data_IF_956126149253
#
_entry.id   IF_956126149253
#
_cell.length_a   1.000
_cell.length_b   1.000
_cell.length_c   1.000
_cell.angle_alpha   90.00
_cell.angle_beta   90.00
_cell.angle_gamma   90.00
#
_symmetry.space_group_name_H-M   'P 1'
#
loop_
_entity.id
_entity.type
_entity.pdbx_description
1 polymer ?
#
# COMPACT_ATOMS: atom_id res chain seq x y z
N UNK A 1 -62.91 -31.18 40.65
CA UNK A 1 -63.32 -30.08 40.10
C UNK A 1 -64.90 -29.76 40.15
N UNK A 2 -65.45 -28.69 40.83
CA UNK A 2 -66.97 -28.26 41.11
C UNK A 2 -66.89 -26.78 41.37
N UNK A 3 -67.15 -26.15 40.51
CA UNK A 3 -67.18 -24.53 40.73
C UNK A 3 -67.99 -24.10 41.90
N UNK A 4 -67.40 -23.30 42.34
CA UNK A 4 -68.32 -21.24 42.42
C UNK A 4 -69.21 -21.53 43.21
N UNK A 5 -70.07 -20.70 44.36
CA UNK A 5 -70.40 -19.73 44.15
C UNK A 5 -70.35 -19.41 46.33
N UNK A 6 -70.77 -17.87 46.63
CA UNK A 6 -70.83 -16.72 45.80
C UNK A 6 -70.90 -15.52 47.35
N UNK A 7 -69.67 -14.90 47.07
CA UNK A 7 -69.97 -13.57 47.48
C UNK A 7 -70.74 -13.07 48.85
N UNK A 8 -70.00 -12.51 49.99
CA UNK A 8 -70.68 -11.71 50.92
C UNK A 8 -69.64 -10.92 51.07
N UNK A 9 -70.36 -9.64 50.75
CA UNK A 9 -69.88 -7.89 50.41
C UNK A 9 -70.06 -6.86 51.34
N UNK A 10 -69.01 -6.20 52.33
CA UNK A 10 -69.58 -5.66 53.26
C UNK A 10 -67.92 -4.52 53.34
N UNK A 11 -68.36 -3.61 52.18
CA UNK A 11 -68.36 -2.44 52.99
C UNK A 11 -67.41 -1.65 53.68
N UNK A 12 -67.14 -0.01 53.75
CA UNK A 12 -66.76 1.02 54.67
C UNK A 12 -64.98 1.24 54.89
N UNK A 13 -64.59 1.95 53.95
CA UNK A 13 -63.24 2.08 53.97
C UNK A 13 -62.88 3.39 52.81
N UNK A 14 -63.40 4.51 53.19
CA UNK A 14 -63.49 5.46 52.69
C UNK A 14 -62.23 6.54 53.14
N UNK A 15 -60.99 6.40 52.42
CA UNK A 15 -59.86 7.26 52.58
C UNK A 15 -59.03 8.24 51.85
N UNK A 16 -59.99 9.18 51.52
CA UNK A 16 -59.31 10.84 51.11
C UNK A 16 -58.47 10.62 50.04
N UNK A 17 -58.94 11.46 49.38
CA UNK A 17 -58.46 12.07 47.95
C UNK A 17 -57.40 13.02 48.65
N UNK A 18 -56.31 13.15 48.32
CA UNK A 18 -55.68 14.45 48.11
C UNK A 18 -54.14 14.70 47.55
N UNK A 19 -54.52 14.49 45.62
CA UNK A 19 -53.84 16.17 45.68
C UNK A 19 -52.87 16.55 45.88
N UNK A 20 -51.66 16.66 44.81
CA UNK A 20 -50.82 17.30 44.10
C UNK A 20 -49.96 17.02 43.35
N UNK A 21 -50.86 16.89 42.07
CA UNK A 21 -50.31 17.08 40.56
C UNK A 21 -50.74 18.85 40.65
N UNK A 22 -49.30 19.64 41.12
CA UNK A 22 -49.16 20.71 39.77
C UNK A 22 -48.46 20.58 38.80
N UNK A 23 -48.59 20.48 38.04
CA UNK A 23 -47.69 20.52 36.39
C UNK A 23 -47.03 21.47 36.80
N UNK A 24 -45.36 21.54 36.74
CA UNK A 24 -44.28 22.01 36.41
C UNK A 24 -43.95 21.65 35.24
N UNK A 25 -44.10 21.91 33.98
CA UNK A 25 -43.61 22.12 33.34
C UNK A 25 -42.45 23.47 32.96
N UNK A 26 -41.37 22.53 34.00
CA UNK A 26 -40.46 22.84 33.37
C UNK A 26 -39.31 22.40 32.35
N UNK A 27 -39.65 22.99 31.29
CA UNK A 27 -38.83 22.60 29.69
C UNK A 27 -36.99 22.97 30.56
N UNK A 28 -36.58 21.91 30.58
CA UNK A 28 -35.33 22.13 30.68
C UNK A 28 -34.85 22.66 29.48
N UNK A 29 -33.79 23.44 29.78
CA UNK A 29 -33.27 24.33 28.85
C UNK A 29 -32.91 23.47 27.30
N UNK A 30 -33.69 23.23 26.22
CA UNK A 30 -33.37 22.62 25.50
C UNK A 30 -31.56 23.06 25.30
N UNK A 31 -30.61 22.50 26.00
CA UNK A 31 -29.53 21.61 25.20
C UNK A 31 -30.01 21.03 23.67
N UNK A 32 -30.64 21.22 23.43
CA UNK A 32 -30.02 20.41 22.10
C UNK A 32 -28.59 20.60 21.67
N UNK A 33 -28.31 19.00 22.61
CA UNK A 33 -26.72 18.52 22.64
C UNK A 33 -27.43 17.89 21.34
N UNK A 34 -26.62 18.72 20.08
CA UNK A 34 -26.76 18.80 18.68
C UNK A 34 -26.76 16.97 18.72
N UNK A 35 -27.54 15.90 18.05
CA UNK A 35 -27.44 14.31 18.53
C UNK A 35 -26.61 13.77 17.62
N UNK A 36 -25.97 15.02 16.46
CA UNK A 36 -25.18 14.90 14.94
C UNK A 36 -23.63 15.16 15.85
N UNK A 37 -23.59 15.93 16.82
CA UNK A 37 -21.92 15.81 17.69
C UNK A 37 -21.50 14.51 18.02
N UNK A 38 -22.06 13.57 17.79
CA UNK A 38 -21.62 12.19 17.92
C UNK A 38 -19.85 12.08 17.01
N UNK A 39 -18.62 12.56 17.68
CA UNK A 39 -17.38 13.13 17.00
C UNK A 39 -17.01 10.90 16.30
N UNK A 40 -17.33 10.91 14.74
CA UNK A 40 -17.01 9.93 13.86
C UNK A 40 -16.02 9.03 14.43
N UNK A 41 -15.92 7.91 15.70
CA UNK A 41 -14.41 7.00 16.23
C UNK A 41 -13.43 6.78 14.99
N UNK A 42 -12.59 7.31 15.62
CA UNK A 42 -11.01 6.92 14.32
C UNK A 42 -11.00 5.36 14.41
N UNK A 43 -10.13 5.26 13.08
CA UNK A 43 -10.63 3.43 13.02
C UNK A 43 -9.53 3.00 14.07
N UNK A 44 -8.63 4.10 14.20
CA UNK A 44 -7.53 3.43 15.16
C UNK A 44 -8.38 3.80 16.82
N UNK A 45 -9.31 4.25 17.28
CA UNK A 45 -9.60 4.20 18.63
C UNK A 45 -10.54 3.11 18.32
N UNK A 46 -11.06 2.54 17.53
CA UNK A 46 -11.87 1.58 17.34
C UNK A 46 -10.97 0.03 17.25
N UNK A 47 -9.70 -0.07 16.55
CA UNK A 47 -8.75 -0.94 17.05
C UNK A 47 -8.21 -0.78 18.06
N UNK A 48 -7.63 0.22 18.72
CA UNK A 48 -7.49 0.31 20.31
C UNK A 48 -7.98 -0.71 20.95
N UNK A 49 -9.71 -0.09 21.46
CA UNK A 49 -10.91 -0.92 22.02
C UNK A 49 -10.90 -1.90 21.53
N UNK A 50 -10.59 -2.69 20.44
CA UNK A 50 -10.83 -4.31 20.31
C UNK A 50 -9.22 -4.48 20.44
N UNK A 51 -8.43 -3.96 20.34
CA UNK A 51 -6.90 -4.33 21.28
C UNK A 51 -6.89 -4.77 22.69
N UNK A 52 -7.96 -3.73 23.70
CA UNK A 52 -8.11 -3.39 24.99
C UNK A 52 -8.77 -5.09 25.43
N UNK A 53 -9.96 -5.90 24.61
CA UNK A 53 -10.78 -7.28 24.92
C UNK A 53 -9.26 -8.30 24.72
N UNK A 54 -8.30 -8.22 24.21
CA UNK A 54 -7.50 -9.15 24.22
C UNK A 54 -6.10 -9.01 25.17
N UNK A 55 -5.44 -10.27 25.93
CA UNK A 55 -4.64 -10.43 26.58
C UNK A 55 -3.50 -9.69 26.36
N UNK A 56 -2.67 -9.51 27.81
CA UNK A 56 -1.34 -8.23 27.42
C UNK A 56 -0.16 -9.64 26.82
N UNK A 57 -0.36 -10.60 26.28
CA UNK A 57 0.72 -11.31 25.97
C UNK A 57 0.37 -11.31 24.38
N UNK A 58 -0.90 -11.20 23.84
CA UNK A 58 -1.12 -10.94 22.52
C UNK A 58 -1.05 -9.70 22.06
N UNK A 59 -0.77 -9.03 22.59
CA UNK A 59 -0.81 -7.41 22.44
C UNK A 59 0.62 -6.87 22.53
N UNK A 60 1.40 -7.70 23.40
CA UNK A 60 3.30 -7.53 23.53
C UNK A 60 3.44 -8.37 22.12
N UNK A 61 3.11 -9.74 21.79
CA UNK A 61 3.39 -10.50 20.62
C UNK A 61 2.88 -9.41 19.44
N UNK A 62 2.44 -9.05 19.35
CA UNK A 62 1.77 -7.96 18.27
C UNK A 62 2.61 -6.82 18.13
N UNK A 63 3.31 -5.89 19.29
CA UNK A 63 3.79 -5.46 19.41
C UNK A 63 5.29 -5.74 18.86
N UNK A 64 5.53 -6.86 19.35
CA UNK A 64 7.14 -7.34 18.69
C UNK A 64 7.49 -8.06 17.31
N UNK A 65 6.17 -8.17 17.06
CA UNK A 65 6.13 -8.86 15.75
C UNK A 65 6.14 -7.53 14.89
N UNK A 66 5.37 -6.56 15.12
CA UNK A 66 5.58 -5.01 14.41
C UNK A 66 7.04 -4.18 14.62
N UNK A 67 7.11 -4.36 15.69
CA UNK A 67 8.59 -3.58 15.93
C UNK A 67 9.56 -4.88 15.06
N UNK A 68 9.72 -5.62 14.95
CA UNK A 68 10.41 -6.59 14.79
C UNK A 68 10.75 -6.79 13.24
N UNK A 69 9.24 -6.38 12.22
CA UNK A 69 8.86 -6.17 11.05
C UNK A 69 9.90 -5.23 10.38
N UNK A 70 9.46 -4.15 11.35
CA UNK A 70 9.72 -2.39 11.18
C UNK A 70 11.42 -2.76 10.97
N UNK A 71 12.21 -3.07 12.15
CA UNK A 71 13.84 -3.39 12.54
C UNK A 71 13.92 -4.21 10.99
N UNK A 72 13.35 -5.56 10.84
CA UNK A 72 13.51 -5.86 9.89
C UNK A 72 13.60 -5.49 8.36
N UNK A 73 12.67 -4.81 7.99
CA UNK A 73 12.62 -4.09 6.92
C UNK A 73 13.76 -3.05 7.00
N UNK A 74 14.36 -2.14 7.58
CA UNK A 74 15.07 -1.20 7.64
C UNK A 74 16.42 -2.13 7.51
N UNK A 75 16.50 -2.76 8.17
CA UNK A 75 17.84 -3.93 7.93
C UNK A 75 18.21 -4.48 6.38
N UNK A 76 16.80 -5.32 5.99
CA UNK A 76 16.72 -5.63 4.82
C UNK A 76 17.21 -4.74 3.98
N UNK A 77 16.64 -3.25 3.84
CA UNK A 77 16.89 -2.44 3.26
C UNK A 77 18.76 -1.94 3.07
N UNK A 78 19.21 -1.78 4.10
CA UNK A 78 20.47 -1.61 4.38
C UNK A 78 21.19 -3.05 3.76
N UNK A 79 20.68 -4.19 4.32
CA UNK A 79 21.59 -5.38 3.35
C UNK A 79 21.49 -5.14 2.02
N UNK A 80 20.64 -5.09 1.17
CA UNK A 80 20.22 -5.10 -0.03
C UNK A 80 20.61 -3.71 -0.83
N UNK A 81 21.04 -2.69 -0.13
CA UNK A 81 23.01 -2.10 -0.68
C UNK A 81 23.58 -2.57 -0.63
N UNK A 82 23.76 -2.68 0.62
CA UNK A 82 25.35 -3.53 0.64
C UNK A 82 25.58 -4.65 -0.27
N UNK A 83 25.10 -5.46 -0.33
CA UNK A 83 24.83 -6.42 -1.36
C UNK A 83 24.49 -6.51 -2.53
N UNK A 84 23.81 -5.28 -3.39
CA UNK A 84 23.65 -4.77 -4.69
C UNK A 84 25.04 -4.26 -4.70
N UNK A 85 25.82 -3.25 -3.89
CA UNK A 85 26.88 -2.65 -4.35
C UNK A 85 28.28 -3.66 -4.29
N UNK A 86 28.16 -4.87 -3.43
CA UNK A 86 28.99 -5.79 -3.69
C UNK A 86 28.87 -6.87 -4.66
N UNK A 87 27.93 -7.08 -5.16
CA UNK A 87 27.87 -7.80 -6.07
C UNK A 87 27.79 -7.27 -7.62
N UNK A 88 27.33 -5.84 -7.61
CA UNK A 88 27.43 -5.18 -8.70
C UNK A 88 29.10 -4.86 -8.83
N UNK A 89 30.03 -4.51 -8.08
CA UNK A 89 31.53 -4.45 -7.96
C UNK A 89 31.68 -6.07 -7.94
N UNK A 90 31.55 -6.72 -7.76
CA UNK A 90 32.38 -7.95 -7.95
C UNK A 90 32.04 -8.28 -9.51
N UNK A 91 30.48 -8.51 -9.58
CA UNK A 91 30.47 -8.74 -11.26
C UNK A 91 31.42 -8.40 -12.19
N UNK A 92 30.98 -6.55 -12.24
CA UNK A 92 31.90 -5.84 -12.81
C UNK A 92 33.62 -6.11 -12.82
N UNK A 93 34.37 -7.04 -11.60
CA UNK A 93 35.91 -6.81 -11.83
C UNK A 93 35.82 -8.52 -12.71
N UNK A 94 34.78 -9.05 -12.55
CA UNK A 94 34.36 -11.00 -13.17
C UNK A 94 34.25 -10.60 -14.85
N UNK A 95 33.63 -9.72 -15.02
CA UNK A 95 33.07 -10.01 -16.35
C UNK A 95 34.04 -8.96 -17.06
N UNK A 96 34.92 -7.99 -16.54
CA UNK A 96 35.89 -7.31 -16.92
C UNK A 96 37.02 -8.04 -18.48
N UNK A 97 37.77 -8.88 -17.63
CA UNK A 97 38.48 -9.89 -18.65
C UNK A 97 37.33 -10.71 -20.22
N UNK A 98 36.33 -11.11 -19.87
CA UNK A 98 35.38 -11.72 -20.82
C UNK A 98 35.25 -10.94 -21.55
N UNK A 99 34.34 -9.42 -20.76
CA UNK A 99 34.53 -8.97 -21.88
C UNK A 99 35.64 -8.17 -22.89
N UNK A 100 36.33 -7.84 -22.79
CA UNK A 100 37.29 -7.87 -23.21
C UNK A 100 38.14 -8.86 -24.29
N UNK A 101 37.62 -10.13 -23.80
CA UNK A 101 37.60 -11.79 -24.98
C UNK A 101 36.78 -10.97 -26.33
N UNK A 102 35.40 -10.75 -25.71
CA UNK A 102 34.26 -10.32 -26.52
C UNK A 102 34.51 -8.97 -27.47
N UNK A 103 34.86 -7.91 -27.26
CA UNK A 103 35.75 -7.35 -27.65
C UNK A 103 36.56 -7.16 -29.03
N UNK A 104 37.69 -8.24 -28.61
CA UNK A 104 38.55 -8.32 -29.50
C UNK A 104 38.13 -9.57 -30.64
N UNK A 105 36.89 -9.97 -30.37
CA UNK A 105 36.95 -10.82 -31.77
C UNK A 105 35.92 -9.94 -32.54
N UNK A 106 35.16 -9.07 -31.76
CA UNK A 106 34.38 -8.33 -32.68
C UNK A 106 35.13 -6.66 -33.41
N UNK A 107 36.34 -6.84 -32.82
CA UNK A 107 37.53 -5.48 -33.57
C UNK A 107 38.06 -6.47 -34.77
N UNK A 108 38.13 -7.54 -35.00
CA UNK A 108 38.82 -8.04 -35.95
C UNK A 108 37.66 -8.40 -37.21
N UNK A 109 36.36 -8.37 -36.62
CA UNK A 109 35.40 -8.93 -37.95
C UNK A 109 34.89 -7.64 -38.30
N UNK A 110 35.17 -6.50 -37.58
CA UNK A 110 35.20 -4.82 -37.96
C UNK A 110 35.76 -4.58 -38.42
N UNK A 111 37.13 -5.21 -38.77
CA UNK A 111 37.79 -4.49 -39.29
C UNK A 111 38.05 -5.22 -40.98
N UNK A 112 38.08 -6.78 -40.44
CA UNK A 112 37.60 -7.63 -41.90
C UNK A 112 36.07 -6.75 -42.69
N UNK A 113 35.20 -6.36 -42.29
CA UNK A 113 33.80 -5.45 -42.71
C UNK A 113 34.72 -4.23 -43.53
N UNK A 114 35.38 -3.22 -42.48
CA UNK A 114 35.88 -2.31 -43.19
C UNK A 114 36.83 -2.42 -44.39
N UNK A 115 37.61 -3.72 -44.50
CA UNK A 115 38.66 -3.68 -45.78
C UNK A 115 37.97 -4.45 -46.81
N UNK A 116 36.54 -4.80 -46.10
CA UNK A 116 36.13 -5.46 -47.61
C UNK A 116 35.19 -4.06 -47.97
N UNK A 117 34.37 -2.88 -47.19
CA UNK A 117 33.63 -1.96 -47.46
C UNK A 117 34.88 -0.97 -48.02
N UNK A 118 36.04 -0.52 -47.77
CA UNK A 118 36.52 -0.06 -48.19
C UNK A 118 37.70 -0.59 -50.02
N UNK A 119 37.73 -1.98 -49.40
CA UNK A 119 38.23 -2.87 -50.92
C UNK A 119 36.98 -2.41 -52.45
N UNK A 120 35.65 -3.01 -51.79
CA UNK A 120 34.77 -2.97 -52.50
C UNK A 120 34.06 -1.55 -52.62
N UNK A 121 34.35 -0.26 -51.94
CA UNK A 121 33.53 1.13 -51.87
C UNK A 121 32.38 0.69 -51.28
N UNK A 122 31.60 1.97 -50.66
CA UNK A 122 30.34 1.74 -50.75
C UNK A 122 29.50 1.60 -51.44
N UNK A 123 29.69 1.44 -52.62
CA UNK A 123 29.10 1.67 -54.09
C UNK A 123 28.79 -0.36 -54.60
N UNK A 124 29.21 -0.95 -53.98
CA UNK A 124 29.40 -2.52 -54.72
C UNK A 124 27.97 -3.10 -53.81
N UNK A 125 27.58 -2.90 -52.85
CA UNK A 125 26.49 -3.02 -52.25
C UNK A 125 25.13 -2.79 -53.24
N UNK A 126 25.23 -1.21 -53.62
CA UNK A 126 24.10 -0.63 -54.36
C UNK A 126 24.51 -0.68 -55.91
N UNK A 127 25.44 -1.64 -56.37
CA UNK A 127 25.40 -2.09 -57.64
C UNK A 127 24.29 -3.42 -58.07
N UNK A 128 23.51 -3.79 -56.81
CA UNK A 128 23.17 -5.10 -57.55
C UNK A 128 21.65 -4.24 -56.67
N UNK A 129 21.44 -3.44 -56.41
CA UNK A 129 19.67 -2.79 -56.31
C UNK A 129 19.88 -1.80 -57.07
N UNK A 130 18.75 -2.18 -58.61
CA UNK A 130 17.99 -1.51 -59.30
C UNK A 130 18.39 0.54 -59.14
N UNK A 131 18.36 0.87 -60.10
CA UNK A 131 18.03 2.25 -60.52
C UNK A 131 16.95 2.66 -60.22
N UNK A 132 16.34 3.08 -58.74
CA UNK A 132 15.16 3.72 -58.36
C UNK A 132 14.69 4.25 -57.01
N UNK A 133 15.74 4.24 -56.12
CA UNK A 133 15.83 4.94 -54.50
C UNK A 133 17.06 5.43 -54.27
N UNK A 134 17.34 6.65 -54.21
CA UNK A 134 18.17 7.71 -53.97
C UNK A 134 17.85 7.57 -52.11
N UNK A 135 19.05 7.30 -51.57
CA UNK A 135 19.14 7.99 -50.16
C UNK A 135 19.73 9.46 -49.67
N UNK A 136 18.64 10.03 -49.27
CA UNK A 136 18.65 11.36 -49.12
C UNK A 136 20.24 11.50 -47.87
N UNK A 137 20.96 12.26 -48.56
CA UNK A 137 21.76 13.38 -48.14
C UNK A 137 21.74 13.76 -46.21
N UNK A 138 22.79 13.80 -45.67
CA UNK A 138 22.25 14.37 -44.15
C UNK A 138 22.49 15.55 -44.22
N UNK A 139 22.15 16.36 -43.28
CA UNK A 139 22.20 17.70 -42.94
C UNK A 139 23.09 18.80 -42.70
N UNK A 140 23.62 20.03 -43.22
CA UNK A 140 24.85 20.54 -42.86
C UNK A 140 24.58 21.40 -42.02
N UNK A 141 25.05 21.13 -40.68
CA UNK A 141 24.80 22.01 -39.57
C UNK A 141 25.29 23.13 -39.48
N UNK A 142 24.74 24.25 -39.38
CA UNK A 142 25.30 25.91 -38.82
C UNK A 142 25.11 25.66 -37.36
#
# INVERSE_FOLDING_TARGET
MTSVEEVDQLDSGMGSSDAHSPEAKLHPPDNEIDEDDEEDESLAERLLGLTEMFPGEVRNLGYNVGTCLCTCMKGLYAFSCSAAWLLFSSSAILFAPILFEIERVQMEEVQRIQQKQVLLGPSKAMSNVNASSLPMAPPVQQ
#
